data_IF_036484798099
#
_entry.id   IF_036484798099
#
_cell.length_a   1.000
_cell.length_b   1.000
_cell.length_c   1.000
_cell.angle_alpha   90.00
_cell.angle_beta   90.00
_cell.angle_gamma   90.00
#
_symmetry.space_group_name_H-M   'P 1'
#
loop_
_entity.id
_entity.type
_entity.pdbx_description
1 polymer ?
#
# COMPACT_ATOMS: atom_id res chain seq x y z
N UNK A 1 -9.92 1.80 7.71
CA UNK A 1 -10.63 2.41 6.79
C UNK A 1 -10.34 1.67 5.69
N UNK A 2 -11.80 1.38 5.00
CA UNK A 2 -11.94 0.35 3.64
C UNK A 2 -11.11 0.39 2.90
N UNK A 3 -10.46 1.12 2.15
CA UNK A 3 -9.19 1.48 1.50
C UNK A 3 -8.18 0.75 1.58
N UNK A 4 -7.82 0.63 3.12
CA UNK A 4 -6.17 0.10 3.46
C UNK A 4 -6.57 -1.24 3.49
N UNK A 5 -7.76 -1.85 4.11
CA UNK A 5 -8.38 -3.31 3.84
C UNK A 5 -8.56 -3.95 2.44
N UNK A 6 -8.50 -3.02 1.54
CA UNK A 6 -8.46 -3.51 0.32
C UNK A 6 -7.02 -3.71 -0.23
N UNK A 7 -6.62 -2.62 0.16
CA UNK A 7 -4.81 -2.44 -0.28
C UNK A 7 -4.28 -3.92 0.34
N UNK A 8 -4.78 -4.02 1.55
CA UNK A 8 -4.15 -5.54 2.60
C UNK A 8 -4.04 -6.83 1.59
N UNK A 9 -6.09 -6.55 0.81
CA UNK A 9 -6.33 -7.73 0.57
C UNK A 9 -5.64 -8.06 -1.10
N UNK A 10 -5.61 -6.98 -1.70
CA UNK A 10 -4.81 -7.30 -3.29
C UNK A 10 -3.48 -7.56 -3.06
N UNK A 11 -2.38 -7.27 -1.97
CA UNK A 11 -1.42 -7.47 -1.38
C UNK A 11 -1.49 -8.84 -1.47
N UNK A 12 -2.38 -9.20 -0.82
CA UNK A 12 -2.00 -10.78 -0.05
C UNK A 12 -2.62 -11.98 -0.74
N UNK A 13 -3.42 -11.04 -1.90
CA UNK A 13 -3.98 -12.22 -3.39
C UNK A 13 -2.50 -12.01 -4.40
N UNK A 14 -2.03 -11.51 -4.68
CA UNK A 14 -0.74 -11.18 -5.37
C UNK A 14 0.26 -12.35 -5.27
N UNK A 15 0.47 -13.59 -6.20
CA UNK A 15 1.30 -14.35 -5.84
C UNK A 15 2.43 -13.74 -5.87
N UNK A 16 3.45 -12.73 -7.44
CA UNK A 16 4.78 -12.40 -7.03
C UNK A 16 4.68 -11.18 -5.68
N UNK A 17 4.30 -10.63 -4.82
CA UNK A 17 3.90 -9.85 -3.50
C UNK A 17 4.28 -11.08 -2.63
N UNK A 18 3.38 -11.69 -2.33
CA UNK A 18 3.33 -12.72 -1.32
C UNK A 18 4.51 -13.82 -1.46
N UNK A 19 5.17 -13.86 -2.49
CA UNK A 19 6.08 -15.04 -3.03
C UNK A 19 7.78 -14.46 -1.95
N UNK A 20 7.55 -13.21 -1.99
CA UNK A 20 8.92 -12.20 -1.41
C UNK A 20 8.90 -11.60 0.07
N UNK A 21 7.49 -12.14 0.75
CA UNK A 21 7.71 -11.06 2.05
C UNK A 21 6.67 -12.20 3.20
N UNK A 22 7.41 -11.67 4.30
CA UNK A 22 6.57 -13.17 5.41
C UNK A 22 4.89 -11.96 5.40
N UNK A 23 4.63 -11.58 5.30
CA UNK A 23 3.58 -10.76 5.68
C UNK A 23 2.70 -9.54 5.35
N UNK A 24 1.86 -9.05 5.44
CA UNK A 24 1.16 -8.12 4.82
C UNK A 24 0.66 -7.68 6.30
N UNK A 25 0.88 -6.13 6.98
CA UNK A 25 0.45 -5.88 8.66
C UNK A 25 -0.47 -4.56 8.07
N UNK A 26 -1.63 -4.16 9.05
CA UNK A 26 -2.00 -3.50 8.71
C UNK A 26 -1.66 -2.06 10.38
N UNK A 27 -0.50 -1.68 10.12
CA UNK A 27 0.43 -0.74 11.24
C UNK A 27 1.58 -1.71 10.98
N UNK A 28 2.42 -1.21 11.98
CA UNK A 28 3.65 -2.14 12.51
C UNK A 28 3.50 -3.25 13.50
N UNK A 29 4.28 -4.38 12.61
CA UNK A 29 4.30 -5.80 13.68
C UNK A 29 5.05 -5.51 14.73
N UNK A 30 4.27 -6.60 15.74
CA UNK A 30 5.59 -6.26 16.94
C UNK A 30 7.01 -7.15 16.48
N UNK A 31 6.58 -7.79 15.82
CA UNK A 31 7.65 -9.13 15.34
C UNK A 31 7.19 -9.26 13.67
N UNK A 32 8.28 -9.35 13.30
CA UNK A 32 7.81 -9.64 11.41
C UNK A 32 9.63 -10.27 10.82
N UNK A 33 9.41 -11.67 10.27
CA UNK A 33 10.57 -11.92 9.27
C UNK A 33 10.73 -10.84 8.37
N UNK A 34 11.79 -10.37 7.57
CA UNK A 34 12.29 -9.58 6.88
C UNK A 34 12.04 -10.49 5.45
N UNK A 35 11.85 -10.02 4.22
CA UNK A 35 10.85 -9.06 3.78
C UNK A 35 9.58 -9.03 4.91
N UNK A 36 8.99 -7.57 4.59
CA UNK A 36 7.51 -7.76 5.00
C UNK A 36 6.95 -6.14 4.84
N UNK A 37 5.50 -6.22 4.74
CA UNK A 37 5.29 -5.12 4.54
C UNK A 37 4.14 -4.27 5.50
N UNK A 38 3.85 -3.14 6.09
CA UNK A 38 3.57 -2.75 6.53
C UNK A 38 2.59 -1.36 5.97
N UNK A 39 1.38 -1.28 6.28
CA UNK A 39 0.80 -0.44 6.05
C UNK A 39 0.10 0.92 6.85
N UNK A 40 0.39 1.83 6.29
CA UNK A 40 0.48 3.59 7.64
C UNK A 40 -0.76 3.93 7.93
N UNK A 41 -1.21 4.49 8.68
CA UNK A 41 -2.85 5.02 8.29
C UNK A 41 -2.89 6.09 7.40
N UNK A 42 -3.49 5.98 6.93
CA UNK A 42 -3.98 6.78 5.98
C UNK A 42 -4.79 8.09 6.09
N UNK A 43 -4.27 9.35 5.58
CA UNK A 43 -5.25 10.62 5.53
C UNK A 43 -5.98 10.89 4.86
N UNK A 44 -7.31 11.02 5.08
CA UNK A 44 -8.80 11.58 4.14
C UNK A 44 -8.60 12.85 3.81
N UNK A 45 -9.46 13.12 3.23
CA UNK A 45 -10.08 14.41 2.89
C UNK A 45 -11.26 14.37 2.02
N UNK A 46 -12.60 15.47 2.51
CA UNK A 46 -13.68 15.34 1.54
C UNK A 46 -13.20 15.62 -0.20
N UNK A 47 -14.14 15.08 -0.69
CA UNK A 47 -13.82 14.80 -2.02
C UNK A 47 -15.54 14.40 -2.47
N UNK A 48 -16.25 15.41 -1.95
CA UNK A 48 -18.02 15.05 -2.16
C UNK A 48 -18.34 15.54 -3.48
N UNK A 49 -19.06 15.38 -4.06
CA UNK A 49 -20.20 16.16 -5.63
C UNK A 49 -21.67 16.59 -4.96
N UNK A 50 -22.39 16.86 -5.96
CA UNK A 50 -23.35 17.61 -5.51
C UNK A 50 -24.67 16.37 -4.94
N UNK A 51 -23.79 15.07 -5.61
CA UNK A 51 -24.98 13.75 -5.84
C UNK A 51 -24.52 13.23 -4.63
N UNK A 52 -22.77 12.58 -4.27
CA UNK A 52 -22.50 11.87 -3.37
C UNK A 52 -21.67 12.19 -2.50
N UNK A 53 -21.33 12.16 -1.62
CA UNK A 53 -20.23 11.98 -0.51
C UNK A 53 -18.73 11.34 -1.01
N UNK A 54 -18.19 11.64 -0.96
CA UNK A 54 -16.73 11.30 -1.76
C UNK A 54 -15.39 11.56 -0.76
N UNK A 55 -14.51 10.46 -0.63
CA UNK A 55 -13.51 10.63 -0.18
C UNK A 55 -11.99 11.15 -1.03
N UNK A 56 -11.59 11.67 -0.34
CA UNK A 56 -9.95 11.33 -1.00
C UNK A 56 -9.31 10.72 -0.22
N UNK A 57 -8.32 10.13 -0.47
CA UNK A 57 -7.04 8.57 0.81
C UNK A 57 -6.03 9.13 0.00
N UNK A 58 -5.32 9.23 1.02
CA UNK A 58 -3.55 9.22 1.03
C UNK A 58 -3.12 8.08 1.53
N UNK A 59 -2.71 6.78 1.06
CA UNK A 59 -2.29 5.49 1.73
C UNK A 59 -1.06 5.28 1.60
N UNK A 60 -0.23 4.98 1.93
CA UNK A 60 1.67 4.66 2.22
C UNK A 60 1.44 3.27 2.98
N UNK A 61 2.40 2.79 2.08
CA UNK A 61 3.25 1.32 2.83
C UNK A 61 4.29 1.46 3.08
N UNK A 62 4.70 0.68 3.81
CA UNK A 62 6.57 0.62 3.37
C UNK A 62 7.11 -0.67 3.57
N UNK A 63 7.55 -1.24 2.83
CA UNK A 63 8.19 -2.34 2.18
C UNK A 63 9.40 -2.55 2.94
N UNK A 64 9.77 -3.42 4.24
CA UNK A 64 11.24 -3.22 5.43
C UNK A 64 11.58 -4.87 4.44
N UNK A 65 13.09 -4.82 4.53
CA UNK A 65 14.10 -5.55 4.09
C UNK A 65 15.02 -5.18 4.51
N UNK A 66 16.07 -6.38 4.98
CA UNK A 66 17.16 -6.39 5.32
C UNK A 66 18.85 -7.08 4.94
N UNK A 67 18.48 -6.64 3.48
CA UNK A 67 19.41 -7.47 2.46
C UNK A 67 20.47 -6.86 2.56
N UNK A 68 21.69 -6.91 1.80
CA UNK A 68 23.30 -6.64 1.47
C UNK A 68 22.63 -5.22 0.44
N UNK A 69 21.56 -5.67 -0.50
CA UNK A 69 21.25 -4.73 -1.75
C UNK A 69 19.88 -4.32 -1.67
N UNK A 70 19.64 -3.24 -2.69
CA UNK A 70 18.55 -2.99 -2.63
C UNK A 70 17.56 -4.12 -3.77
N UNK A 71 17.96 -4.33 -4.71
CA UNK A 71 17.56 -4.60 -5.76
C UNK A 71 16.15 -5.56 -5.47
N UNK A 72 16.38 -6.33 -4.42
CA UNK A 72 15.33 -7.49 -3.72
C UNK A 72 14.17 -6.49 -3.67
N UNK A 73 14.19 -5.17 -2.75
CA UNK A 73 13.39 -4.43 -2.24
C UNK A 73 12.74 -3.75 -2.93
N UNK A 74 13.51 -3.32 -4.60
CA UNK A 74 13.23 -2.85 -5.32
C UNK A 74 12.30 -3.78 -6.25
N UNK A 75 12.56 -4.65 -6.61
CA UNK A 75 11.35 -5.60 -7.21
C UNK A 75 9.88 -5.95 -6.57
N UNK A 76 10.12 -5.83 -5.28
CA UNK A 76 8.85 -6.06 -4.52
C UNK A 76 8.29 -4.73 -4.66
N UNK A 77 8.59 -3.90 -4.23
CA UNK A 77 7.93 -2.14 -4.73
C UNK A 77 7.11 -2.01 -5.98
N UNK A 78 7.66 -2.52 -7.49
CA UNK A 78 7.06 -2.92 -8.23
C UNK A 78 6.40 -3.69 -8.00
N UNK A 79 6.14 -4.93 -7.99
CA UNK A 79 4.99 -5.99 -7.09
C UNK A 79 4.39 -5.39 -6.41
N UNK A 80 4.13 -4.36 -5.44
CA UNK A 80 3.50 -4.04 -5.13
C UNK A 80 2.22 -3.01 -5.38
N UNK A 81 3.25 -2.11 -6.38
CA UNK A 81 2.40 -1.20 -7.66
C UNK A 81 1.43 -1.93 -7.84
N UNK A 82 1.96 -2.79 -9.00
CA UNK A 82 1.42 -3.23 -9.67
C UNK A 82 0.23 -4.52 -9.34
N UNK A 83 -0.13 -5.14 -8.25
CA UNK A 83 -1.23 -5.51 -7.08
C UNK A 83 -2.16 -4.08 -7.02
N UNK A 84 -1.42 -2.81 -6.47
CA UNK A 84 -2.65 -1.88 -6.40
C UNK A 84 -2.93 -1.35 -7.58
N UNK A 85 -2.67 -1.07 -8.57
CA UNK A 85 -3.00 -1.00 -9.65
C UNK A 85 -4.06 -1.84 -10.20
N UNK A 86 -3.84 -3.30 -10.00
CA UNK A 86 -4.82 -4.34 -10.43
C UNK A 86 -6.26 -4.37 -9.28
N UNK A 87 -5.76 -3.78 -7.97
CA UNK A 87 -7.10 -3.88 -7.49
C UNK A 87 -8.39 -3.61 -7.93
N UNK A 88 -9.48 -4.08 -7.14
CA UNK A 88 -10.70 -4.20 -7.68
C UNK A 88 -11.19 -2.44 -7.39
N UNK A 89 -12.64 -1.93 -8.14
CA UNK A 89 -12.65 -0.79 -8.23
C UNK A 89 -14.50 -0.42 -6.94
N UNK A 90 -14.49 -1.94 -6.49
CA UNK A 90 -15.39 -1.94 -5.57
C UNK A 90 -15.26 -2.30 -4.31
N UNK A 91 -15.85 -1.10 -3.02
CA UNK A 91 -15.36 -1.66 -2.25
C UNK A 91 -16.96 -1.64 -1.25
N UNK A 92 -16.85 -2.42 0.24
CA UNK A 92 -18.22 -2.14 0.85
C UNK A 92 -18.50 -0.71 0.75
N UNK A 93 -19.57 -0.02 0.07
CA UNK A 93 -20.39 1.39 0.65
C UNK A 93 -19.41 2.02 -0.55
N UNK A 94 -17.95 2.14 -1.30
CA UNK A 94 -17.71 2.90 -1.86
C UNK A 94 -17.47 2.54 -3.14
N UNK A 95 -16.94 3.32 -3.92
CA UNK A 95 -16.28 2.96 -5.32
C UNK A 95 -15.42 3.70 -5.40
N UNK A 96 -14.05 3.33 -5.73
CA UNK A 96 -13.06 3.65 -6.33
C UNK A 96 -13.13 4.54 -8.06
N UNK A 97 -12.43 5.80 -8.05
CA UNK A 97 -12.90 6.75 -8.83
C UNK A 97 -11.75 6.73 -9.43
N UNK A 98 -10.67 6.53 -9.13
CA UNK A 98 -8.44 6.97 -9.17
C UNK A 98 -8.25 6.37 -8.12
N UNK A 99 -7.43 5.77 -8.75
CA UNK A 99 -6.39 5.32 -8.18
C UNK A 99 -4.83 5.60 -8.55
N UNK A 100 -4.14 6.90 -7.95
CA UNK A 100 -2.83 7.35 -8.67
C UNK A 100 -1.71 7.13 -8.17
N UNK A 101 -0.71 6.40 -8.53
CA UNK A 101 0.64 6.29 -7.45
C UNK A 101 1.25 7.94 -7.96
N UNK A 102 2.12 7.85 -6.41
CA UNK A 102 2.01 9.43 -6.38
C UNK A 102 3.93 9.44 -6.25
N UNK A 103 4.64 8.62 -5.47
CA UNK A 103 5.53 8.27 -5.30
C UNK A 103 6.43 7.35 -4.71
N UNK A 104 7.44 6.95 -5.16
CA UNK A 104 8.35 5.99 -4.03
C UNK A 104 9.94 6.39 -3.16
N UNK A 105 9.97 5.74 -2.39
CA UNK A 105 11.58 6.05 -2.12
C UNK A 105 11.93 5.48 -1.53
N UNK A 106 13.66 4.95 -1.23
CA UNK A 106 13.89 4.00 -0.55
C UNK A 106 14.98 4.73 0.59
N UNK A 107 14.91 4.35 1.78
CA UNK A 107 15.70 5.05 2.79
C UNK A 107 16.18 3.68 3.04
N UNK A 108 17.62 4.16 3.93
CA UNK A 108 18.03 2.88 4.77
C UNK A 108 19.07 3.83 5.76
N UNK A 109 18.98 3.37 6.98
CA UNK A 109 19.59 3.75 8.38
C UNK A 109 21.09 3.11 7.60
N UNK A 110 22.45 3.76 8.27
CA UNK A 110 23.59 3.42 8.13
C UNK A 110 23.65 1.77 8.84
N UNK A 111 23.50 1.49 9.75
CA UNK A 111 22.93 0.04 10.18
C UNK A 111 21.85 -0.92 10.10
N UNK A 112 20.54 0.03 9.60
CA UNK A 112 19.34 -0.79 9.76
C UNK A 112 19.01 -1.37 8.54
N UNK A 113 17.54 -1.77 8.64
CA UNK A 113 17.35 -2.30 7.37
C UNK A 113 16.91 -1.02 6.59
N UNK A 114 16.50 -1.48 5.32
CA UNK A 114 16.05 -0.87 4.25
C UNK A 114 14.53 -0.93 4.37
N UNK A 115 14.02 0.59 4.04
CA UNK A 115 12.49 1.05 4.14
C UNK A 115 12.05 1.47 2.51
N UNK A 116 11.78 0.88 2.12
CA UNK A 116 10.72 0.86 0.54
C UNK A 116 9.43 1.72 0.92
N UNK A 117 9.21 3.33 0.74
CA UNK A 117 8.08 3.48 0.75
C UNK A 117 6.74 3.88 -0.42
N UNK A 118 5.75 3.09 -0.65
CA UNK A 118 5.10 3.49 -1.82
C UNK A 118 3.99 4.39 -1.30
N UNK A 119 3.81 5.26 -1.84
CA UNK A 119 2.34 6.22 -1.64
C UNK A 119 1.66 6.27 -2.96
N UNK A 120 0.27 6.12 -2.76
CA UNK A 120 -0.95 6.38 -3.43
C UNK A 120 -1.90 7.15 -3.01
N UNK A 121 -2.78 7.85 -3.75
CA UNK A 121 -4.21 8.61 -4.07
C UNK A 121 -5.04 8.04 -4.31
N UNK A 122 -6.48 7.65 -3.62
CA UNK A 122 -7.36 6.87 -3.78
C UNK A 122 -8.49 8.08 -3.99
N UNK A 123 -8.99 8.25 -5.18
CA UNK A 123 -10.37 8.97 -4.49
C UNK A 123 -11.39 8.07 -5.05
N UNK A 124 -12.82 8.37 -4.09
CA UNK A 124 -14.09 7.06 -4.00
C UNK A 124 -15.29 7.57 -4.14
N UNK A 125 -15.95 7.41 -4.23
CA UNK A 125 -17.29 7.52 -3.87
C UNK A 125 -18.39 6.80 -2.91
N UNK A 126 -19.38 7.58 -2.62
CA UNK A 126 -20.01 6.69 -1.65
C UNK A 126 -21.15 6.13 -2.58
N UNK A 127 -21.36 4.63 -2.31
CA UNK A 127 -22.71 4.13 -3.10
C UNK A 127 -23.93 3.76 -2.66
#
# INVERSE_FOLDING_TARGET
MAVQAAIAEALRNSVPVMAGVSGVYDGPPSRAAFPYIALSDGSGSDWSTKTAPGREIRVALTVWDDGDEASRLSSLMGHVEDAIAAMPGDLPGWRITSCVFLRSMVVRDAAGPWAGLVEHRVRMLAQ
#
